data_IF_560506092363
#
_entry.id   IF_560506092363
#
_cell.length_a   1.000
_cell.length_b   1.000
_cell.length_c   1.000
_cell.angle_alpha   90.00
_cell.angle_beta   90.00
_cell.angle_gamma   90.00
#
_symmetry.space_group_name_H-M   'P 1'
#
loop_
_entity.id
_entity.type
_entity.pdbx_description
1 polymer ?
#
# COMPACT_ATOMS: atom_id res chain seq x y z
N UNK A 1 -5.60 -7.54 20.11
CA UNK A 1 -5.01 -7.95 18.90
C UNK A 1 -3.82 -7.07 18.59
N UNK A 2 -2.43 -6.77 18.95
CA UNK A 2 -2.03 -6.22 19.02
C UNK A 2 -1.20 -6.91 17.14
N UNK A 3 -1.24 -6.58 16.01
CA UNK A 3 -0.30 -7.03 14.86
C UNK A 3 0.59 -6.06 14.34
N UNK A 4 1.62 -6.78 13.30
CA UNK A 4 1.96 -5.78 13.07
C UNK A 4 1.38 -4.63 12.53
N UNK A 5 1.77 -3.86 11.81
CA UNK A 5 0.73 -2.81 11.05
C UNK A 5 1.53 -2.07 10.11
N UNK A 6 1.51 -1.79 8.89
CA UNK A 6 2.19 -0.62 7.85
C UNK A 6 1.29 0.75 7.79
N UNK A 7 2.51 1.49 7.99
CA UNK A 7 1.97 3.13 8.33
C UNK A 7 2.36 3.66 7.16
N UNK A 8 1.98 4.27 6.59
CA UNK A 8 2.41 5.46 5.66
C UNK A 8 2.01 6.84 6.03
N UNK A 9 3.20 7.66 5.69
CA UNK A 9 2.99 8.74 6.46
C UNK A 9 3.00 10.07 4.72
N UNK A 10 2.59 10.60 4.45
CA UNK A 10 2.36 11.44 3.55
C UNK A 10 2.88 13.06 3.37
N UNK A 11 4.02 13.34 3.55
CA UNK A 11 4.30 14.91 4.05
C UNK A 11 4.16 15.46 2.44
N UNK A 12 3.22 16.92 2.70
CA UNK A 12 2.87 17.84 1.49
C UNK A 12 3.28 19.28 2.41
N UNK A 13 3.69 19.85 1.75
CA UNK A 13 3.78 21.34 1.99
C UNK A 13 2.50 22.21 2.01
N UNK A 14 1.88 21.84 2.22
CA UNK A 14 0.12 22.26 2.05
C UNK A 14 0.08 22.67 3.72
N UNK A 15 0.04 23.85 4.11
CA UNK A 15 0.31 24.44 5.11
C UNK A 15 -1.04 24.65 6.19
N UNK A 16 -2.14 24.14 5.71
CA UNK A 16 -3.75 24.07 6.29
C UNK A 16 -4.23 23.29 6.54
N UNK A 17 -4.07 22.65 7.87
CA UNK A 17 -4.23 21.25 8.09
C UNK A 17 -6.10 21.39 8.04
N UNK A 18 -6.83 22.19 8.10
CA UNK A 18 -8.45 22.23 8.36
C UNK A 18 -8.93 21.76 6.94
N UNK A 19 -8.21 22.51 5.52
CA UNK A 19 -8.52 22.70 4.34
C UNK A 19 -8.08 21.17 4.27
N UNK A 20 -7.10 20.72 4.36
CA UNK A 20 -6.40 19.46 3.87
C UNK A 20 -7.09 17.82 4.45
N UNK A 21 -7.53 18.42 5.71
CA UNK A 21 -8.64 17.24 6.62
C UNK A 21 -10.08 17.25 6.09
N UNK A 22 -10.73 18.41 5.55
CA UNK A 22 -11.76 18.53 4.85
C UNK A 22 -11.64 18.43 3.51
N UNK A 23 -10.13 18.26 2.87
CA UNK A 23 -10.27 17.62 0.68
C UNK A 23 -10.51 15.70 1.79
N UNK A 24 -9.27 15.56 2.51
CA UNK A 24 -9.84 14.15 3.12
C UNK A 24 -11.03 13.44 2.97
N UNK A 25 -11.66 14.34 3.75
CA UNK A 25 -13.01 13.64 4.02
C UNK A 25 -13.74 13.61 3.08
N UNK A 26 -13.66 14.50 2.38
CA UNK A 26 -14.53 14.94 0.90
C UNK A 26 -14.17 13.93 -0.18
N UNK A 27 -13.28 13.12 -0.09
CA UNK A 27 -12.68 12.28 -0.54
C UNK A 27 -13.16 10.37 -0.24
N UNK A 28 -13.72 10.76 0.74
CA UNK A 28 -14.02 9.47 1.71
C UNK A 28 -13.33 9.19 2.47
N UNK A 29 -11.90 9.74 2.76
CA UNK A 29 -10.57 9.27 3.40
C UNK A 29 -11.23 9.34 4.62
N UNK A 30 -10.93 8.44 5.79
CA UNK A 30 -10.78 8.30 7.01
C UNK A 30 -8.97 8.21 7.54
N UNK A 31 -8.32 9.01 7.50
CA UNK A 31 -6.55 9.48 7.68
C UNK A 31 -6.67 10.31 8.94
N UNK A 32 -5.35 10.37 9.44
CA UNK A 32 -5.01 11.53 10.31
C UNK A 32 -4.01 12.59 9.40
N UNK A 33 -4.40 13.68 9.62
CA UNK A 33 -4.00 14.94 9.22
C UNK A 33 -2.99 15.60 10.52
N UNK A 34 -1.73 15.67 9.80
CA UNK A 34 -0.62 16.51 11.45
C UNK A 34 -0.38 17.36 10.86
N UNK A 35 -0.11 18.91 11.46
CA UNK A 35 0.51 19.52 11.60
C UNK A 35 2.16 19.51 11.07
N UNK A 36 2.49 19.83 10.53
CA UNK A 36 4.12 20.07 10.25
C UNK A 36 4.56 21.66 10.23
N UNK A 37 6.07 21.76 10.18
CA UNK A 37 6.57 22.84 10.39
C UNK A 37 7.01 23.01 8.91
N UNK A 38 6.99 22.21 7.99
CA UNK A 38 7.20 22.24 6.25
C UNK A 38 5.70 21.83 5.74
N UNK A 39 4.56 21.84 6.26
CA UNK A 39 3.20 21.59 5.79
C UNK A 39 2.03 21.19 7.02
N UNK A 40 1.66 20.20 5.76
CA UNK A 40 0.72 18.88 6.79
C UNK A 40 1.05 17.59 6.65
N UNK A 41 1.28 16.38 7.06
CA UNK A 41 1.30 15.01 7.11
C UNK A 41 -0.04 14.36 6.98
N UNK A 42 0.00 13.69 6.04
CA UNK A 42 -1.45 12.36 6.00
C UNK A 42 -1.19 10.97 6.87
N UNK A 43 -1.62 10.81 7.84
CA UNK A 43 -0.80 9.63 8.21
C UNK A 43 -1.76 8.53 8.53
N UNK A 44 -1.49 7.15 7.67
CA UNK A 44 -2.61 5.86 7.89
C UNK A 44 -2.19 4.21 8.33
N UNK A 45 -2.76 4.02 8.93
CA UNK A 45 -1.91 2.86 9.34
C UNK A 45 -3.33 1.49 8.50
N UNK A 46 -2.54 1.14 7.82
CA UNK A 46 -2.81 -0.22 7.23
C UNK A 46 -2.82 -1.86 8.04
N UNK A 47 -3.72 -2.50 8.61
CA UNK A 47 -3.23 -3.97 8.75
C UNK A 47 -2.46 -4.72 7.98
N UNK A 48 -0.99 -5.01 8.78
CA UNK A 48 -0.76 -6.33 7.94
C UNK A 48 -1.48 -7.77 8.01
N UNK A 49 -1.61 -8.13 6.76
CA UNK A 49 -1.77 -9.44 7.24
C UNK A 49 -1.36 -10.88 7.38
N UNK A 50 -1.42 -11.20 9.30
CA UNK A 50 -0.22 -11.77 9.63
C UNK A 50 -0.95 -13.31 8.68
N UNK A 51 0.13 -13.51 7.88
CA UNK A 51 -0.14 -14.87 7.55
C UNK A 51 0.81 -16.12 8.43
N UNK A 52 -0.06 -17.19 9.06
CA UNK A 52 0.27 -17.96 10.05
C UNK A 52 1.13 -19.10 9.06
N UNK A 53 2.15 -19.24 9.79
CA UNK A 53 3.64 -20.20 9.57
C UNK A 53 3.31 -21.65 8.81
N UNK A 54 1.85 -21.79 8.37
CA UNK A 54 1.08 -23.14 8.11
C UNK A 54 0.15 -23.21 6.74
N UNK A 55 0.60 -23.29 5.95
CA UNK A 55 0.06 -23.58 4.24
C UNK A 55 0.95 -24.37 3.51
N UNK A 56 1.98 -24.32 4.09
CA UNK A 56 3.33 -25.15 3.82
C UNK A 56 2.98 -27.27 3.65
N UNK A 57 1.74 -27.23 4.32
CA UNK A 57 0.79 -28.65 3.85
C UNK A 57 -0.08 -28.31 2.46
N UNK A 58 -0.32 -27.43 2.25
CA UNK A 58 -0.68 -27.23 0.66
C UNK A 58 0.66 -27.43 -0.39
N UNK A 59 2.02 -26.69 0.43
CA UNK A 59 3.06 -26.81 -0.79
C UNK A 59 3.57 -28.43 -0.90
N UNK A 60 3.55 -29.32 0.46
CA UNK A 60 3.92 -30.40 0.45
C UNK A 60 3.09 -31.50 -0.07
N UNK A 61 1.97 -31.21 -0.71
CA UNK A 61 0.98 -32.59 -1.15
C UNK A 61 0.27 -32.97 -0.24
N UNK A 62 -0.57 -32.56 0.83
CA UNK A 62 -1.00 -33.13 1.80
C UNK A 62 -2.55 -34.12 1.02
N UNK A 63 -2.47 -34.38 0.54
CA UNK A 63 -3.56 -35.33 0.14
C UNK A 63 -4.40 -35.73 1.24
N UNK A 64 -5.44 -35.37 1.45
CA UNK A 64 -6.35 -36.03 2.28
C UNK A 64 -6.60 -37.18 1.44
N UNK A 65 -6.95 -38.65 1.96
CA UNK A 65 -7.76 -39.74 1.68
C UNK A 65 -6.85 -41.15 1.03
N UNK A 66 -6.74 -42.24 1.94
CA UNK A 66 -6.11 -43.36 1.89
C UNK A 66 -5.91 -44.09 3.08
N UNK A 67 -6.83 -44.27 3.53
CA UNK A 67 -6.71 -45.50 4.70
C UNK A 67 -6.25 -47.13 4.89
N UNK A 68 -5.31 -47.17 5.33
CA UNK A 68 -5.35 -48.78 6.10
C UNK A 68 -5.04 -49.57 4.74
N UNK A 69 -3.95 -50.28 4.67
CA UNK A 69 -3.83 -51.63 4.95
C UNK A 69 -1.99 -52.15 5.19
N UNK A 70 -2.18 -52.52 6.65
CA UNK A 70 -1.08 -53.38 7.52
C UNK A 70 -0.87 -54.65 6.29
N UNK A 71 0.33 -55.17 5.44
CA UNK A 71 0.63 -56.57 5.43
C UNK A 71 1.87 -56.76 5.60
N UNK A 72 2.28 -58.46 6.08
CA UNK A 72 3.48 -58.54 6.44
C UNK A 72 4.45 -58.90 5.58
N UNK A 73 6.29 -58.99 6.24
CA UNK A 73 6.88 -58.92 6.28
C UNK A 73 7.08 -60.45 5.01
N UNK A 74 8.43 -60.22 4.06
CA UNK A 74 9.17 -61.37 3.87
C UNK A 74 10.55 -60.78 3.36
N UNK A 75 11.11 -61.26 4.58
CA UNK A 75 12.65 -61.04 4.23
C UNK A 75 13.11 -62.78 3.26
N UNK A 76 14.04 -62.32 2.24
CA UNK A 76 14.69 -63.89 2.46
C UNK A 76 16.18 -62.82 2.13
N UNK A 77 17.08 -63.41 3.40
CA UNK A 77 18.58 -63.20 3.01
C UNK A 77 18.99 -63.44 2.61
N UNK A 78 19.89 -63.35 1.82
CA UNK A 78 21.49 -64.11 1.31
C UNK A 78 22.43 -62.44 1.04
N UNK A 79 23.97 -62.63 2.49
CA UNK A 79 25.21 -62.61 1.79
C UNK A 79 25.81 -62.25 0.81
N UNK A 80 26.75 -61.40 0.48
CA UNK A 80 27.84 -60.23 1.37
C UNK A 80 28.60 -59.56 0.38
N UNK A 81 29.51 -59.00 0.67
CA UNK A 81 29.85 -57.41 0.41
C UNK A 81 30.79 -57.14 -0.31
N UNK A 82 30.78 -55.80 -1.45
CA UNK A 82 32.36 -55.15 -1.66
C UNK A 82 32.18 -53.82 -1.12
N UNK A 83 32.93 -53.44 -0.90
CA UNK A 83 33.20 -51.92 -0.44
C UNK A 83 33.79 -50.72 -1.48
N UNK A 84 33.22 -49.76 -1.80
CA UNK A 84 33.54 -48.54 -1.99
C UNK A 84 33.67 -47.83 -2.93
N UNK A 85 33.26 -46.99 -3.45
CA UNK A 85 32.84 -46.31 -4.29
C UNK A 85 32.41 -44.73 -4.16
N UNK A 86 33.70 -43.60 -3.70
CA UNK A 86 34.21 -42.59 -4.01
C UNK A 86 34.01 -42.30 -5.61
N UNK A 87 32.81 -40.35 -5.40
CA UNK A 87 32.96 -39.40 -6.32
C UNK A 87 33.92 -39.73 -7.98
N UNK A 88 32.98 -39.42 -8.31
CA UNK A 88 33.81 -38.70 -9.98
C UNK A 88 32.17 -37.87 -10.76
N UNK A 89 32.07 -36.71 -10.30
CA UNK A 89 32.70 -35.42 -11.37
C UNK A 89 32.36 -35.67 -12.69
N UNK A 90 31.49 -35.10 -13.61
CA UNK A 90 31.51 -34.59 -14.65
C UNK A 90 31.87 -35.27 -16.14
N UNK A 91 30.95 -34.86 -16.73
CA UNK A 91 31.56 -34.14 -17.70
C UNK A 91 30.49 -34.31 -19.32
N UNK A 92 29.86 -32.85 -19.58
CA UNK A 92 29.68 -32.34 -21.13
C UNK A 92 28.50 -33.08 -21.67
N UNK A 93 27.64 -32.54 -21.97
CA UNK A 93 27.19 -31.45 -23.35
C UNK A 93 26.04 -31.58 -24.57
N UNK A 94 25.53 -30.96 -24.51
CA UNK A 94 24.15 -30.25 -25.52
C UNK A 94 23.63 -30.50 -26.55
N UNK A 95 22.77 -30.00 -27.23
CA UNK A 95 21.19 -29.59 -27.21
C UNK A 95 20.96 -30.08 -28.51
N UNK A 96 19.45 -30.46 -28.62
CA UNK A 96 18.47 -30.74 -30.24
C UNK A 96 17.27 -30.22 -29.44
N UNK A 97 16.74 -29.06 -29.96
CA UNK A 97 16.62 -28.17 -31.61
C UNK A 97 14.87 -29.05 -32.26
N UNK A 98 14.54 -28.43 -32.30
CA UNK A 98 13.03 -27.98 -33.50
C UNK A 98 12.01 -29.36 -32.96
N UNK A 99 10.94 -28.99 -33.24
CA UNK A 99 9.80 -27.64 -34.05
C UNK A 99 8.36 -27.81 -33.37
N UNK A 100 8.09 -26.68 -33.92
CA UNK A 100 7.02 -26.05 -34.32
C UNK A 100 5.60 -26.59 -33.86
N UNK A 101 4.90 -25.74 -33.52
CA UNK A 101 3.31 -25.16 -33.85
C UNK A 101 2.90 -26.08 -34.04
N UNK A 102 0.92 -26.20 -33.63
CA UNK A 102 -0.36 -25.77 -34.28
C UNK A 102 -1.29 -25.81 -33.62
N UNK A 103 -1.89 -24.34 -33.71
CA UNK A 103 -3.25 -24.17 -33.95
C UNK A 103 -4.29 -24.73 -32.97
N UNK A 104 -5.30 -24.04 -32.20
CA UNK A 104 -6.45 -24.12 -32.87
C UNK A 104 -7.37 -23.10 -31.77
N UNK A 105 -7.72 -21.97 -32.74
CA UNK A 105 -9.01 -20.88 -32.25
C UNK A 105 -10.18 -21.97 -31.69
N UNK A 106 -10.83 -21.17 -30.36
CA UNK A 106 -12.59 -21.35 -30.37
C UNK A 106 -13.09 -20.08 -30.53
N UNK A 107 -13.62 -19.39 -31.54
CA UNK A 107 -14.86 -18.56 -31.20
C UNK A 107 -16.41 -19.59 -31.00
N UNK A 108 -16.80 -18.62 -30.46
CA UNK A 108 -18.61 -18.69 -30.46
C UNK A 108 -18.77 -17.92 -29.50
N UNK A 109 -19.57 -16.36 -29.89
CA UNK A 109 -20.64 -16.59 -30.35
C UNK A 109 -21.74 -17.17 -29.78
N UNK A 110 -22.79 -16.70 -29.02
CA UNK A 110 -24.03 -17.37 -28.26
C UNK A 110 -24.71 -15.58 -28.21
N UNK A 111 -25.27 -15.11 -28.74
CA UNK A 111 -26.54 -14.95 -29.11
C UNK A 111 -27.62 -14.68 -28.35
N UNK A 112 -27.42 -13.37 -27.76
CA UNK A 112 -29.06 -12.78 -27.10
C UNK A 112 -29.91 -13.31 -26.92
N UNK A 113 -31.14 -14.32 -25.77
CA UNK A 113 -32.19 -14.27 -25.81
C UNK A 113 -32.61 -13.67 -24.55
N UNK A 114 -34.08 -12.86 -24.98
CA UNK A 114 -34.98 -12.72 -24.21
C UNK A 114 -35.65 -12.97 -22.96
N UNK A 115 -35.90 -11.72 -22.63
CA UNK A 115 -36.54 -11.86 -21.44
C UNK A 115 -38.26 -12.49 -21.34
N UNK A 116 -38.53 -12.93 -20.48
CA UNK A 116 -39.86 -12.90 -19.44
C UNK A 116 -40.41 -11.85 -18.14
N UNK A 117 -40.84 -11.08 -18.14
CA UNK A 117 -41.75 -10.04 -17.36
C UNK A 117 -42.35 -11.03 -16.45
N UNK A 118 -42.22 -11.30 -15.44
CA UNK A 118 -43.41 -11.55 -14.75
C UNK A 118 -43.42 -10.31 -12.90
N UNK A 119 -44.04 -10.09 -12.94
CA UNK A 119 -45.18 -9.13 -11.71
C UNK A 119 -44.78 -9.88 -10.65
N UNK A 120 -44.58 -9.78 -9.43
CA UNK A 120 -44.65 -10.34 -7.77
C UNK A 120 -44.33 -9.57 -7.06
N UNK A 121 -44.86 -8.52 -6.61
CA UNK A 121 -45.30 -7.61 -5.98
C UNK A 121 -44.97 -8.06 -4.17
N UNK A 122 -43.86 -8.26 -3.81
CA UNK A 122 -43.59 -8.88 -2.61
C UNK A 122 -42.38 -7.64 -1.66
N UNK A 123 -43.25 -6.95 -0.85
CA UNK A 123 -42.43 -5.43 -0.17
C UNK A 123 -41.70 -6.29 1.35
N UNK A 124 -40.63 -7.22 0.93
CA UNK A 124 -40.01 -7.62 2.23
C UNK A 124 -38.37 -6.76 2.28
N UNK A 125 -38.68 -5.60 3.52
CA UNK A 125 -37.79 -4.84 3.52
C UNK A 125 -36.88 -5.46 4.08
N UNK A 126 -35.96 -6.43 3.91
CA UNK A 126 -35.01 -7.13 4.54
C UNK A 126 -33.75 -6.20 4.03
N UNK A 127 -33.23 -5.24 5.59
CA UNK A 127 -31.76 -4.95 5.29
C UNK A 127 -30.89 -5.35 5.57
N UNK A 128 -30.41 -5.47 3.72
CA UNK A 128 -29.30 -6.19 3.59
C UNK A 128 -28.13 -5.05 3.04
N UNK A 129 -27.04 -5.35 3.83
CA UNK A 129 -25.66 -4.50 4.01
C UNK A 129 -25.72 -4.25 2.72
N UNK A 130 -25.60 -2.64 2.59
CA UNK A 130 -25.62 -1.78 1.56
C UNK A 130 -23.79 -2.12 1.31
N UNK A 131 -23.41 -2.32 0.33
CA UNK A 131 -22.29 -2.51 -0.36
C UNK A 131 -21.94 -1.02 -0.55
N UNK A 132 -21.17 -1.04 0.21
CA UNK A 132 -20.54 1.16 -0.63
C UNK A 132 -20.29 0.88 -2.25
N UNK A 133 -20.91 1.08 -2.64
CA UNK A 133 -21.44 1.19 -4.46
C UNK A 133 -19.94 2.83 -3.67
N UNK A 134 -18.83 2.55 -4.71
CA UNK A 134 -17.37 3.68 -4.69
C UNK A 134 -18.37 4.69 -5.31
N UNK A 135 -18.78 6.14 -4.48
CA UNK A 135 -19.03 6.93 -4.90
C UNK A 135 -17.61 7.58 -5.80
N UNK A 136 -18.18 8.01 -6.95
CA UNK A 136 -17.59 8.67 -8.46
C UNK A 136 -16.67 9.42 -7.54
N UNK A 137 -15.40 9.10 -7.47
CA UNK A 137 -14.61 10.36 -6.81
C UNK A 137 -14.12 9.75 -5.18
N UNK A 138 -14.34 9.17 -4.61
CA UNK A 138 -14.04 8.18 -3.40
C UNK A 138 -12.92 7.81 -3.52
N UNK A 139 -11.95 7.92 -2.75
CA UNK A 139 -10.62 6.96 -2.27
C UNK A 139 -10.54 5.95 -0.91
N UNK A 140 -9.63 4.93 -1.17
CA UNK A 140 -9.49 4.48 -0.41
C UNK A 140 -8.09 4.45 0.33
N UNK A 141 -8.41 4.83 1.96
CA UNK A 141 -7.30 5.32 2.03
C UNK A 141 -6.32 3.81 2.61
N UNK A 142 -6.55 2.82 2.32
CA UNK A 142 -5.88 1.64 2.01
C UNK A 142 -4.85 1.78 0.61
N UNK A 143 -5.46 2.37 -0.47
CA UNK A 143 -4.55 3.02 -1.08
C UNK A 143 -3.87 4.09 -1.26
N UNK A 144 -2.62 3.74 -0.48
CA UNK A 144 -1.84 4.42 -0.32
C UNK A 144 -1.04 5.63 -1.62
N UNK A 145 -0.89 4.91 -3.19
CA UNK A 145 -0.59 5.89 -4.39
C UNK A 145 -1.55 6.04 -4.91
N UNK A 146 -2.82 5.75 -4.91
CA UNK A 146 -4.15 6.95 -5.07
C UNK A 146 -3.97 7.98 -4.39
N UNK A 147 -3.98 7.96 -3.06
CA UNK A 147 -4.31 9.25 -2.04
C UNK A 147 -2.73 10.09 -2.24
N UNK A 148 -1.45 9.26 -2.32
CA UNK A 148 -0.60 10.49 -2.80
C UNK A 148 -0.79 10.76 -4.26
N UNK A 149 -1.12 10.30 -4.92
CA UNK A 149 -1.43 11.16 -6.61
C UNK A 149 -2.22 11.80 -6.35
N UNK A 150 -3.72 12.00 -5.52
CA UNK A 150 -4.61 12.77 -5.18
C UNK A 150 -4.31 14.25 -4.65
N UNK A 151 -2.98 13.75 -3.39
CA UNK A 151 -2.70 15.16 -2.73
C UNK A 151 -1.38 15.95 -3.61
N UNK A 152 -0.96 15.05 -4.32
CA UNK A 152 0.39 15.33 -5.58
C UNK A 152 -0.53 16.47 -6.54
N UNK A 153 -1.59 16.41 -6.67
CA UNK A 153 -2.25 17.49 -7.58
C UNK A 153 -2.78 18.82 -6.71
N UNK A 154 -2.32 19.31 -5.29
CA UNK A 154 -2.54 19.98 -4.61
C UNK A 154 -1.30 21.10 -4.39
N UNK A 155 -0.04 20.31 -5.26
CA UNK A 155 1.38 20.47 -4.78
C UNK A 155 2.23 20.65 -5.76
N UNK A 156 2.46 21.99 -6.29
CA UNK A 156 3.91 22.34 -7.65
C UNK A 156 4.85 21.38 -7.05
N UNK A 157 5.18 21.35 -6.04
CA UNK A 157 6.45 20.43 -5.69
C UNK A 157 5.82 18.63 -5.70
N UNK A 158 4.66 18.85 -5.96
CA UNK A 158 4.27 17.00 -5.43
C UNK A 158 4.56 16.77 -4.08
N UNK A 159 4.51 15.54 -3.79
CA UNK A 159 4.50 15.07 -2.01
C UNK A 159 5.32 13.95 -1.77
N UNK A 160 5.92 13.65 -0.90
CA UNK A 160 6.91 12.48 -0.22
C UNK A 160 5.89 11.62 0.39
N UNK A 161 6.28 10.59 0.05
CA UNK A 161 5.40 9.15 0.81
C UNK A 161 6.48 8.54 1.29
N UNK A 162 6.68 8.11 2.45
CA UNK A 162 6.80 7.16 3.67
C UNK A 162 6.35 6.12 3.98
N UNK A 163 6.70 4.82 4.17
CA UNK A 163 6.12 3.84 4.46
C UNK A 163 6.95 3.11 5.33
N UNK A 164 6.33 2.83 6.64
CA UNK A 164 7.34 1.74 7.72
C UNK A 164 6.44 0.35 7.88
N UNK A 165 7.08 -0.38 8.77
CA UNK A 165 6.40 -1.51 9.03
C UNK A 165 6.52 -1.69 10.26
N UNK A 166 5.70 -0.81 11.52
CA UNK A 166 5.53 -1.06 12.77
C UNK A 166 5.27 -2.64 13.29
N UNK A 167 5.73 -2.90 14.27
CA UNK A 167 5.62 -4.26 14.65
C UNK A 167 5.99 -3.96 16.25
N UNK A 168 5.39 -5.12 17.68
CA UNK A 168 5.69 -5.37 18.45
C UNK A 168 7.26 -5.74 18.97
N UNK A 169 8.40 -5.32 18.71
CA UNK A 169 9.61 -6.26 18.39
C UNK A 169 10.39 -5.27 19.72
N UNK A 170 10.35 -5.76 21.07
CA UNK A 170 11.54 -6.17 21.80
C UNK A 170 10.83 -5.30 22.91
N UNK A 171 10.40 -4.84 23.54
CA UNK A 171 10.08 -3.90 24.83
C UNK A 171 8.10 -3.70 24.57
N UNK A 172 8.06 -3.20 25.88
CA UNK A 172 6.67 -2.34 25.96
C UNK A 172 5.63 -1.08 25.08
N UNK A 173 7.03 -1.47 23.69
CA UNK A 173 6.68 -0.03 22.93
C UNK A 173 6.39 -0.63 21.65
N UNK A 174 5.82 0.43 21.05
CA UNK A 174 5.55 -0.11 19.25
C UNK A 174 7.05 0.53 18.44
N UNK A 175 7.32 -0.20 17.75
CA UNK A 175 8.80 -0.06 17.42
C UNK A 175 8.57 -0.35 15.58
N UNK A 176 9.92 -0.28 15.06
CA UNK A 176 9.83 -0.54 13.38
C UNK A 176 10.53 -1.71 13.47
N UNK A 177 9.28 -2.29 12.90
CA UNK A 177 10.15 -4.44 12.48
C UNK A 177 10.51 -4.44 11.32
N UNK A 178 10.90 -3.63 10.33
CA UNK A 178 11.22 -3.71 9.10
C UNK A 178 12.12 -2.39 8.56
N UNK A 179 11.72 -2.35 7.26
CA UNK A 179 12.20 -1.65 6.49
C UNK A 179 11.52 0.09 5.98
N UNK A 180 11.86 1.06 6.51
CA UNK A 180 11.53 2.17 5.65
C UNK A 180 11.93 2.65 4.33
N UNK A 181 10.74 2.91 3.76
CA UNK A 181 10.86 3.43 2.35
C UNK A 181 10.16 4.79 2.36
N UNK A 182 10.46 5.25 0.87
CA UNK A 182 10.17 6.94 0.45
C UNK A 182 10.59 7.11 -1.09
N UNK A 183 9.20 7.68 -1.18
CA UNK A 183 8.93 8.24 -2.64
C UNK A 183 8.70 9.40 -2.67
N UNK A 184 8.96 10.11 -3.73
CA UNK A 184 8.53 11.56 -4.44
C UNK A 184 7.45 11.08 -5.22
N UNK A 185 6.01 11.71 -5.20
CA UNK A 185 5.21 11.57 -6.20
C UNK A 185 5.06 13.09 -6.45
N UNK A 186 5.29 13.76 -7.79
CA UNK A 186 5.09 15.14 -8.62
C UNK A 186 3.78 15.24 -9.12
N UNK A 187 3.57 16.72 -9.22
CA UNK A 187 1.88 17.10 -9.76
C UNK A 187 1.32 16.05 -10.88
N UNK A 188 2.29 15.74 -11.35
CA UNK A 188 1.91 14.43 -12.98
C UNK A 188 1.47 13.70 -12.67
N UNK A 189 1.91 12.94 -11.41
CA UNK A 189 2.13 11.81 -10.40
C UNK A 189 2.70 10.23 -11.01
N UNK A 190 3.76 11.30 -11.45
CA UNK A 190 4.62 10.19 -11.83
C UNK A 190 5.85 10.21 -10.14
N UNK A 191 6.18 8.58 -10.07
CA UNK A 191 6.73 8.36 -9.10
C UNK A 191 7.99 8.28 -8.86
N UNK A 192 8.85 8.50 -8.18
CA UNK A 192 10.59 8.01 -7.95
C UNK A 192 11.16 7.77 -6.69
N UNK A 193 11.55 6.82 -6.53
CA UNK A 193 12.08 6.39 -5.08
C UNK A 193 13.39 7.68 -4.53
N UNK A 194 13.56 7.87 -3.27
CA UNK A 194 14.32 8.27 -2.45
C UNK A 194 14.73 7.73 -1.53
N UNK A 195 16.21 8.04 -1.08
CA UNK A 195 17.24 7.25 0.29
C UNK A 195 15.96 7.81 1.60
N UNK A 196 15.35 6.58 2.19
CA UNK A 196 14.31 7.19 3.18
C UNK A 196 15.14 7.52 4.87
N UNK A 197 16.39 7.08 4.68
CA UNK A 197 17.49 7.14 6.29
C UNK A 197 17.81 8.37 5.74
N UNK A 198 18.03 9.08 4.64
CA UNK A 198 18.46 10.70 4.66
C UNK A 198 17.11 11.30 4.84
N UNK A 199 16.02 11.41 4.61
CA UNK A 199 14.59 11.91 4.61
C UNK A 199 14.58 12.22 6.29
N UNK A 200 14.58 10.78 7.03
CA UNK A 200 14.46 10.86 8.11
C UNK A 200 15.12 11.65 8.86
N UNK A 201 16.81 11.72 8.96
CA UNK A 201 18.01 11.84 8.94
C UNK A 201 17.56 13.54 9.21
N UNK A 202 17.28 13.96 8.24
CA UNK A 202 16.85 15.81 8.04
C UNK A 202 15.80 16.13 8.23
N UNK A 203 14.75 15.70 8.36
CA UNK A 203 13.32 15.65 8.88
C UNK A 203 12.98 16.19 10.01
N UNK A 204 11.45 16.35 10.10
CA UNK A 204 11.33 16.89 11.71
C UNK A 204 10.90 15.55 12.38
N UNK A 205 11.21 15.98 13.90
CA UNK A 205 10.79 15.36 14.89
C UNK A 205 9.54 14.10 14.65
N UNK A 206 8.54 15.05 14.80
CA UNK A 206 7.55 14.64 14.68
C UNK A 206 7.57 13.52 13.60
N UNK A 207 7.94 13.63 12.50
CA UNK A 207 7.72 12.51 10.98
C UNK A 207 8.66 11.37 11.92
N UNK A 208 9.34 11.52 12.46
CA UNK A 208 10.25 9.99 13.13
C UNK A 208 8.98 9.17 13.61
N UNK A 209 9.13 10.27 14.74
CA UNK A 209 7.86 9.64 16.09
C UNK A 209 6.76 8.96 15.38
N UNK A 210 6.09 9.80 14.27
CA UNK A 210 4.86 8.89 14.05
C UNK A 210 5.65 7.57 13.36
N UNK A 211 7.19 7.89 11.97
CA UNK A 211 6.50 6.94 11.49
C UNK A 211 7.54 5.68 12.31
N UNK A 212 7.87 5.98 13.68
CA UNK A 212 8.55 4.54 14.35
C UNK A 212 7.32 4.41 15.17
N UNK A 213 6.58 4.61 15.53
CA UNK A 213 5.21 4.46 16.41
C UNK A 213 5.51 5.07 17.55
N UNK A 214 6.78 5.95 17.45
CA UNK A 214 7.07 6.64 19.34
C UNK A 214 5.82 7.68 19.64
N UNK A 215 5.14 7.64 18.59
CA UNK A 215 3.82 9.00 18.54
C UNK A 215 3.05 8.10 18.08
N UNK A 216 1.66 8.31 18.28
CA UNK A 216 -0.05 8.25 18.13
C UNK A 216 -0.12 9.62 17.03
N UNK A 217 -0.44 9.41 15.98
CA UNK A 217 -0.90 10.68 15.44
C UNK A 217 -2.50 10.90 16.64
N UNK A 218 -3.00 10.28 16.88
CA UNK A 218 -3.70 11.56 17.78
C UNK A 218 -3.61 11.72 19.06
N UNK A 219 -2.58 11.56 19.42
CA UNK A 219 -1.84 12.19 20.62
C UNK A 219 -1.22 13.99 20.08
N UNK A 220 -0.77 13.83 18.76
CA UNK A 220 0.00 14.98 17.84
C UNK A 220 -1.15 16.54 18.23
N UNK A 221 -0.66 17.62 18.87
CA UNK A 221 -1.06 18.73 19.05
C UNK A 221 -1.70 19.32 17.70
N UNK A 222 -3.07 19.24 17.48
CA UNK A 222 -3.47 19.92 16.65
C UNK A 222 -3.76 18.89 15.09
N UNK A 223 -3.62 17.67 15.46
CA UNK A 223 -3.98 16.59 14.81
C UNK A 223 -5.33 16.19 14.57
N UNK A 224 -6.05 16.24 13.02
CA UNK A 224 -7.17 16.20 12.97
C UNK A 224 -7.28 14.68 12.22
N UNK A 225 -8.83 13.98 12.60
CA UNK A 225 -8.65 13.27 11.90
C UNK A 225 -9.94 13.08 10.87
N UNK A 226 -9.65 13.06 9.67
CA UNK A 226 -10.63 13.21 8.60
C UNK A 226 -12.12 12.87 8.89
N UNK A 227 -12.21 11.48 9.08
CA UNK A 227 -13.10 11.18 9.39
C UNK A 227 -14.41 11.31 10.36
N UNK A 228 -13.72 12.34 11.38
CA UNK A 228 -14.72 13.18 12.57
C UNK A 228 -14.98 14.39 12.14
N UNK A 229 -15.01 14.52 10.91
CA UNK A 229 -15.42 16.23 10.59
C UNK A 229 -16.76 16.35 10.09
N UNK A 230 -17.78 17.13 10.39
CA UNK A 230 -18.95 17.13 10.39
C UNK A 230 -19.47 18.10 8.92
N UNK A 231 -20.04 17.36 8.29
CA UNK A 231 -20.44 18.56 6.79
C UNK A 231 -20.53 19.66 7.36
N UNK A 232 -21.46 20.21 8.50
CA UNK A 232 -21.55 21.53 8.69
C UNK A 232 -20.02 21.86 8.51
N UNK A 233 -18.99 21.68 9.50
CA UNK A 233 -17.60 22.29 9.06
C UNK A 233 -17.05 22.37 7.89
N UNK A 234 -17.36 21.33 7.06
CA UNK A 234 -16.99 21.64 5.55
C UNK A 234 -17.74 22.83 5.14
N UNK A 235 -19.03 23.05 4.65
CA UNK A 235 -19.65 24.13 4.40
C UNK A 235 -19.35 25.08 4.76
N UNK A 236 -18.71 25.81 6.07
CA UNK A 236 -18.18 26.58 6.42
C UNK A 236 -16.69 27.24 6.01
N UNK A 237 -16.03 26.13 5.71
CA UNK A 237 -14.67 26.21 4.87
C UNK A 237 -15.06 26.57 3.92
N UNK A 238 -15.95 25.94 2.81
CA UNK A 238 -16.29 25.99 1.58
C UNK A 238 -17.11 27.42 1.21
N UNK A 239 -17.63 27.95 2.18
CA UNK A 239 -17.66 29.52 2.34
C UNK A 239 -17.17 30.56 2.32
N UNK A 240 -15.86 30.07 3.36
CA UNK A 240 -14.40 30.99 3.44
C UNK A 240 -14.06 32.25 2.93
N UNK A 241 -13.84 32.94 2.85
CA UNK A 241 -13.51 34.62 1.93
C UNK A 241 -12.02 33.53 1.55
N UNK A 242 -12.11 33.96 0.00
CA UNK A 242 -10.62 33.59 -0.55
C UNK A 242 -9.33 34.31 -0.10
N UNK A 243 -8.19 33.72 1.43
CA UNK A 243 -7.41 34.20 1.42
C UNK A 243 -6.24 34.52 -0.15
N UNK A 244 -6.04 35.64 -0.38
CA UNK A 244 -5.67 35.92 -1.42
C UNK A 244 -4.39 35.21 -1.58
N UNK A 245 -3.80 34.23 -1.06
CA UNK A 245 -2.49 33.83 -1.45
C UNK A 245 -1.12 34.53 -1.11
N UNK A 246 -0.38 34.52 -0.42
CA UNK A 246 0.45 35.37 -0.30
C UNK A 246 1.19 35.13 -1.39
N UNK A 247 1.25 36.23 -2.26
CA UNK A 247 1.62 36.43 -3.74
C UNK A 247 3.36 35.62 -3.70
N UNK A 248 3.69 34.54 -4.16
CA UNK A 248 5.42 34.08 -4.20
C UNK A 248 5.88 35.36 -4.56
N UNK A 249 7.33 36.37 -4.46
CA UNK A 249 7.56 37.36 -5.03
C UNK A 249 8.39 36.86 -6.12
N UNK A 250 8.25 37.31 -7.31
CA UNK A 250 8.76 36.94 -8.82
C UNK A 250 10.23 36.61 -8.75
N UNK A 251 10.27 35.46 -8.96
CA UNK A 251 11.54 34.79 -9.14
C UNK A 251 12.50 35.64 -10.11
N UNK A 252 13.85 36.06 -9.15
CA UNK A 252 14.69 36.66 -9.61
C UNK A 252 15.29 35.96 -10.75
N UNK A 253 15.47 36.65 -11.71
CA UNK A 253 15.91 35.51 -13.38
C UNK A 253 17.40 34.99 -12.61
N UNK A 254 18.22 33.86 -12.21
CA UNK A 254 19.74 33.47 -12.32
C UNK A 254 20.15 34.18 -13.11
N UNK A 255 21.31 35.35 -12.35
CA UNK A 255 22.19 36.15 -13.63
C UNK A 255 22.87 34.54 -13.57
N UNK A 256 22.89 34.55 -15.26
CA UNK A 256 23.97 33.81 -15.62
C UNK A 256 25.08 34.30 -15.67
N UNK A 257 26.45 33.87 -14.57
CA UNK A 257 27.65 34.79 -15.18
C UNK A 257 28.24 34.18 -15.88
N UNK A 258 27.80 34.74 -17.11
CA UNK A 258 28.82 34.75 -18.05
C UNK A 258 30.61 35.22 -17.63
N UNK A 259 31.15 34.47 -17.99
CA UNK A 259 32.56 34.85 -17.37
C UNK A 259 33.38 35.94 -18.95
N UNK A 260 33.25 36.97 -18.47
CA UNK A 260 34.05 37.63 -19.42
C UNK A 260 35.44 37.01 -19.74
N UNK A 261 35.40 36.84 -21.09
CA UNK A 261 37.16 36.39 -21.48
C UNK A 261 37.61 37.86 -21.79
N UNK A 262 38.89 37.47 -21.52
CA UNK A 262 40.00 38.91 -21.64
C UNK A 262 40.88 37.97 -22.09
#
# INVERSE_FOLDING_TARGET
MSGNSRRYVIVTPFKKVDVLAGFCKMHGLDVWVVPSAQGAMVVHDLPVPVFDDWDISELLGGGTGGSDTDAEASEPADLNPIPGQTSLFDDESAPSLFDEEKMSSHFGDATVSSVPTLDDDVTDNDNADAEDEPTPGSLSADDRDAVARALAKLSRAGVLVLTAELGEDVGNEEGVSGLVTAQVVDSSGFTSDTPAGLIVATGEQILEDLLIGATSPGDVSGAIRSGSIDTSAIERLAGGSRDEGTQLPPRRPRRFFGRDSK
#
